data_IF_720616648903
#
_entry.id   IF_720616648903
#
_cell.length_a   1.000
_cell.length_b   1.000
_cell.length_c   1.000
_cell.angle_alpha   90.00
_cell.angle_beta   90.00
_cell.angle_gamma   90.00
#
_symmetry.space_group_name_H-M   'P 1'
#
loop_
_entity.id
_entity.type
_entity.pdbx_description
1 polymer ?
#
# COMPACT_ATOMS: atom_id res chain seq x y z
N UNK A 1 9.40 14.03 -10.08
CA UNK A 1 8.44 13.39 -8.40
C UNK A 1 9.93 12.82 -7.77
N UNK A 2 9.91 12.49 -6.72
CA UNK A 2 10.70 11.38 -5.76
C UNK A 2 9.59 11.26 -4.61
N UNK A 3 10.01 10.05 -4.68
CA UNK A 3 8.67 9.76 -3.51
C UNK A 3 9.74 9.07 -2.22
N UNK A 4 9.22 9.28 -1.17
CA UNK A 4 9.20 8.67 0.02
C UNK A 4 11.15 9.00 0.01
N UNK A 5 11.13 10.41 0.42
CA UNK A 5 12.79 10.94 0.64
C UNK A 5 13.42 10.89 1.97
N UNK A 6 12.34 10.28 2.95
CA UNK A 6 13.24 9.99 4.46
C UNK A 6 13.74 8.54 4.57
N UNK A 7 14.01 8.02 2.97
CA UNK A 7 14.91 7.08 3.11
C UNK A 7 15.77 6.99 2.13
N UNK A 8 16.33 8.07 1.76
CA UNK A 8 17.56 8.54 0.86
C UNK A 8 18.58 8.50 1.87
N UNK A 9 19.56 7.87 0.91
CA UNK A 9 21.21 7.91 1.87
C UNK A 9 21.68 9.33 1.80
N UNK A 10 22.37 9.70 2.63
CA UNK A 10 22.99 10.89 2.55
C UNK A 10 23.47 11.38 1.39
N UNK A 11 24.36 10.88 0.83
CA UNK A 11 24.95 11.07 -0.78
C UNK A 11 23.90 11.67 -1.80
N UNK A 12 22.79 10.90 -1.79
CA UNK A 12 21.79 11.57 -2.61
C UNK A 12 20.74 12.68 -1.92
N UNK A 13 21.10 12.88 -0.64
CA UNK A 13 20.39 13.94 -0.14
C UNK A 13 21.04 14.95 -0.05
N UNK A 14 22.51 14.91 -0.12
CA UNK A 14 23.06 16.47 -1.11
C UNK A 14 23.44 16.78 -2.01
N UNK A 15 22.94 15.57 -3.21
CA UNK A 15 23.10 16.02 -4.50
C UNK A 15 21.38 16.36 -4.29
N UNK A 16 20.03 16.02 -4.02
CA UNK A 16 19.04 16.53 -4.00
C UNK A 16 18.86 18.17 -3.68
N UNK A 17 19.56 18.22 -2.75
CA UNK A 17 19.62 19.76 -1.89
C UNK A 17 21.14 20.36 -2.92
N UNK A 18 21.66 19.98 -3.65
CA UNK A 18 22.47 21.06 -4.50
C UNK A 18 21.17 21.30 -5.57
N UNK A 19 20.39 19.93 -6.09
CA UNK A 19 19.76 20.14 -6.90
C UNK A 19 18.64 21.53 -6.72
N UNK A 20 17.86 21.07 -5.99
CA UNK A 20 16.62 21.88 -5.31
C UNK A 20 17.50 23.36 -4.84
N UNK A 21 18.66 23.88 -5.01
CA UNK A 21 19.04 25.39 -4.91
C UNK A 21 19.37 25.41 -6.53
N UNK A 22 19.97 25.17 -6.87
CA UNK A 22 20.06 25.33 -8.41
C UNK A 22 18.96 25.01 -9.79
N UNK A 23 17.96 24.39 -9.33
CA UNK A 23 16.84 24.71 -10.37
C UNK A 23 15.89 25.69 -10.47
N UNK A 24 16.15 26.64 -9.32
CA UNK A 24 14.94 28.55 -8.96
C UNK A 24 15.22 28.63 -10.77
N UNK A 25 15.97 28.95 -11.29
CA UNK A 25 16.24 29.39 -12.42
C UNK A 25 15.78 28.88 -14.14
N UNK A 26 15.27 27.81 -13.44
CA UNK A 26 14.83 26.70 -14.90
C UNK A 26 13.09 26.33 -14.66
N UNK A 27 12.24 26.38 -16.11
CA UNK A 27 11.01 25.86 -15.59
C UNK A 27 11.13 24.32 -15.02
N UNK A 28 11.25 24.20 -13.92
CA UNK A 28 11.20 22.67 -13.47
C UNK A 28 10.25 22.81 -11.70
N UNK A 29 9.47 21.83 -11.55
CA UNK A 29 8.83 21.77 -10.41
C UNK A 29 9.12 20.35 -9.80
N UNK A 30 10.62 20.20 -8.79
CA UNK A 30 10.19 19.00 -7.54
C UNK A 30 9.37 18.59 -6.64
N UNK A 31 8.53 17.60 -7.58
CA UNK A 31 7.62 17.30 -6.13
C UNK A 31 8.38 16.60 -5.38
N UNK A 32 8.45 16.22 -4.25
CA UNK A 32 8.83 15.33 -3.36
C UNK A 32 8.03 15.10 -2.25
N UNK A 33 8.01 13.63 -1.82
CA UNK A 33 6.74 13.02 -0.85
C UNK A 33 7.83 12.49 0.74
N UNK A 34 7.25 12.43 1.14
CA UNK A 34 8.41 12.40 2.54
C UNK A 34 7.43 12.23 4.12
N UNK A 35 7.81 11.08 5.08
CA UNK A 35 7.05 11.09 6.29
C UNK A 35 7.26 12.27 7.21
N UNK A 36 6.52 12.58 8.23
CA UNK A 36 6.59 13.13 9.27
C UNK A 36 7.93 12.89 9.92
N UNK A 37 8.71 14.11 10.96
CA UNK A 37 9.46 13.48 11.16
C UNK A 37 11.15 14.03 10.34
N UNK A 38 11.08 13.51 9.26
CA UNK A 38 12.06 13.93 8.16
C UNK A 38 11.91 15.16 7.60
N UNK A 39 13.08 16.21 7.61
CA UNK A 39 12.94 17.66 7.17
C UNK A 39 14.58 17.59 6.22
N UNK A 40 13.65 17.64 5.13
CA UNK A 40 14.66 17.97 3.75
C UNK A 40 15.57 19.20 4.25
N UNK A 41 16.54 19.22 3.36
CA UNK A 41 17.70 20.12 4.13
C UNK A 41 17.27 21.60 3.25
N UNK A 42 16.56 21.53 2.26
CA UNK A 42 16.15 22.76 1.59
C UNK A 42 14.31 23.73 2.14
N UNK A 43 14.01 22.83 3.21
CA UNK A 43 12.50 23.04 3.29
C UNK A 43 12.10 24.42 4.17
N UNK A 44 13.36 25.26 4.57
CA UNK A 44 13.03 26.21 4.93
C UNK A 44 13.21 27.50 4.29
N UNK A 45 13.59 27.15 2.69
CA UNK A 45 13.85 27.98 1.96
C UNK A 45 12.73 28.35 1.31
N UNK A 46 13.04 29.71 0.91
CA UNK A 46 11.32 30.90 0.24
C UNK A 46 10.87 29.83 -0.71
N UNK A 47 12.11 29.28 -1.59
CA UNK A 47 11.39 28.89 -2.98
C UNK A 47 10.85 27.14 -2.61
N UNK A 48 10.90 26.99 -1.18
CA UNK A 48 10.12 25.26 -0.78
C UNK A 48 8.99 25.62 -0.19
N UNK A 49 7.78 24.67 -0.84
CA UNK A 49 6.59 24.70 -0.01
C UNK A 49 6.28 23.21 0.25
N UNK A 50 5.65 23.44 1.65
CA UNK A 50 5.53 21.89 2.61
C UNK A 50 3.98 22.03 2.54
N UNK A 51 3.21 20.94 1.87
CA UNK A 51 1.64 20.69 2.27
C UNK A 51 1.51 19.43 2.94
N UNK A 52 1.76 19.80 4.36
CA UNK A 52 1.11 18.38 5.00
C UNK A 52 -0.22 17.74 4.89
N UNK A 53 -0.39 16.80 4.26
CA UNK A 53 -1.59 15.64 3.92
C UNK A 53 -1.96 15.52 5.49
N UNK A 54 -3.18 16.20 5.60
CA UNK A 54 -3.83 15.56 7.21
C UNK A 54 -4.77 14.21 6.80
N UNK A 55 -5.23 13.18 7.42
CA UNK A 55 -6.60 12.91 7.23
C UNK A 55 -7.46 13.22 6.64
N UNK A 56 -8.49 12.46 6.04
CA UNK A 56 -9.55 12.99 5.43
C UNK A 56 -10.21 13.50 6.52
N UNK A 57 -11.32 14.89 6.47
CA UNK A 57 -12.58 15.20 7.12
C UNK A 57 -13.67 13.88 7.34
N UNK A 58 -14.51 13.90 7.70
CA UNK A 58 -15.90 13.15 8.07
C UNK A 58 -16.13 13.26 6.59
N UNK A 59 -16.91 14.23 6.38
CA UNK A 59 -17.46 14.66 4.84
C UNK A 59 -16.91 13.72 3.71
N UNK A 60 -15.60 14.19 3.54
CA UNK A 60 -14.62 13.97 2.69
C UNK A 60 -14.62 12.29 2.49
N UNK A 61 -14.42 11.68 3.57
CA UNK A 61 -14.65 10.20 3.47
C UNK A 61 -15.91 9.80 3.74
N UNK A 62 -17.17 10.48 3.85
CA UNK A 62 -18.20 9.66 3.20
C UNK A 62 -18.41 9.63 1.33
N UNK A 63 -17.81 11.13 0.67
CA UNK A 63 -17.86 11.11 -0.58
C UNK A 63 -17.04 10.01 -0.92
N UNK A 64 -15.44 10.12 -0.50
CA UNK A 64 -14.69 9.01 -1.48
C UNK A 64 -15.31 7.18 -0.79
N UNK A 65 -15.98 6.98 -0.14
CA UNK A 65 -16.92 5.60 0.15
C UNK A 65 -17.95 5.53 -0.79
N UNK A 66 -18.49 6.34 -1.35
CA UNK A 66 -19.81 6.27 -2.15
C UNK A 66 -19.08 6.50 -3.57
N UNK A 67 -17.86 7.26 -3.68
CA UNK A 67 -17.59 7.05 -5.01
C UNK A 67 -16.96 5.60 -5.46
N UNK A 68 -16.13 5.17 -4.89
CA UNK A 68 -15.96 3.60 -4.57
C UNK A 68 -16.45 2.55 -4.78
N UNK A 69 -17.54 2.90 -4.20
CA UNK A 69 -19.07 1.81 -4.07
C UNK A 69 -19.95 1.85 -5.53
N UNK A 70 -19.78 2.70 -5.96
CA UNK A 70 -20.89 3.59 -7.11
C UNK A 70 -21.99 3.25 -7.05
N UNK A 71 -22.73 3.51 -5.96
CA UNK A 71 -24.02 3.10 -5.05
C UNK A 71 -24.42 4.31 -5.16
N UNK A 72 -25.52 4.84 -5.40
CA UNK A 72 -26.23 6.08 -4.68
C UNK A 72 -27.40 5.42 -3.41
N UNK A 73 -27.17 4.41 -3.42
CA UNK A 73 -28.13 3.69 -1.95
C UNK A 73 -27.91 2.78 -0.89
N UNK A 74 -26.42 3.16 -0.71
CA UNK A 74 -26.02 2.73 0.61
C UNK A 74 -26.62 2.43 1.50
N UNK A 75 -27.25 1.91 2.52
CA UNK A 75 -27.32 1.66 3.61
C UNK A 75 -26.56 2.89 4.42
N UNK A 76 -26.62 3.76 4.74
CA UNK A 76 -26.35 4.94 5.53
C UNK A 76 -25.64 4.61 6.61
N UNK A 77 -26.17 3.58 7.37
CA UNK A 77 -25.22 2.60 8.81
C UNK A 77 -24.33 1.81 7.67
N UNK A 78 -23.99 1.42 6.88
CA UNK A 78 -22.55 0.86 6.83
C UNK A 78 -21.42 1.85 6.11
N UNK A 79 -21.77 2.71 5.70
CA UNK A 79 -20.77 4.03 5.18
C UNK A 79 -20.58 4.64 6.42
N UNK A 80 -21.43 4.82 7.34
CA UNK A 80 -21.03 4.87 8.93
C UNK A 80 -20.36 4.92 9.27
N UNK A 81 -20.85 3.09 9.52
CA UNK A 81 -19.30 1.91 9.80
C UNK A 81 -17.68 2.28 8.73
N UNK A 82 -17.97 1.96 7.84
CA UNK A 82 -16.88 1.89 7.22
C UNK A 82 -16.15 3.22 7.39
N UNK A 83 -16.65 4.54 7.60
CA UNK A 83 -16.14 6.21 7.70
C UNK A 83 -15.62 5.72 9.38
N UNK A 84 -16.28 5.69 10.23
CA UNK A 84 -15.63 5.26 11.50
C UNK A 84 -14.69 4.99 11.61
N UNK A 85 -14.51 4.02 10.97
CA UNK A 85 -13.20 2.67 10.71
C UNK A 85 -12.25 3.33 10.39
N UNK A 86 -12.45 3.77 9.05
CA UNK A 86 -11.70 4.21 8.04
C UNK A 86 -10.52 5.39 9.17
N UNK A 87 -11.20 6.24 9.83
CA UNK A 87 -10.89 7.24 10.89
C UNK A 87 -9.75 8.52 9.46
N UNK A 88 -10.47 8.57 8.47
CA UNK A 88 -9.57 9.24 7.38
C UNK A 88 -8.62 9.11 6.72
N UNK A 89 -8.21 7.50 6.97
CA UNK A 89 -7.38 7.36 5.94
C UNK A 89 -7.81 6.59 4.51
N UNK A 90 -7.82 7.35 3.64
CA UNK A 90 -8.05 7.16 2.07
C UNK A 90 -8.57 5.05 1.86
N UNK A 91 -7.01 4.97 1.46
CA UNK A 91 -6.61 3.45 1.37
C UNK A 91 -7.48 2.62 2.57
N UNK A 92 -8.05 2.74 3.64
CA UNK A 92 -8.50 2.24 4.59
C UNK A 92 -10.26 2.21 4.24
N UNK A 93 -10.55 3.64 3.95
CA UNK A 93 -11.48 3.84 3.54
C UNK A 93 -12.25 3.11 2.33
N UNK A 94 -11.16 3.34 1.11
CA UNK A 94 -11.32 2.24 -0.11
C UNK A 94 -11.20 0.80 0.27
N UNK A 95 -10.46 0.20 0.90
CA UNK A 95 -10.27 -1.22 1.04
C UNK A 95 -11.65 -1.50 1.48
N UNK A 96 -12.12 -0.81 2.78
CA UNK A 96 -13.27 -1.60 3.37
C UNK A 96 -14.35 -0.85 2.34
N UNK A 97 -15.10 0.01 1.91
CA UNK A 97 -15.66 -0.33 0.51
C UNK A 97 -15.78 -1.02 -0.40
N UNK A 98 -14.39 -1.21 -1.32
CA UNK A 98 -14.61 -2.74 -2.02
C UNK A 98 -14.67 -3.69 -1.50
N UNK A 99 -14.03 -4.36 -0.34
CA UNK A 99 -14.84 -5.52 0.50
C UNK A 99 -16.16 -5.54 0.90
N UNK A 100 -16.92 -4.57 1.03
CA UNK A 100 -18.51 -4.13 1.16
C UNK A 100 -18.86 -4.48 0.12
N UNK A 101 -18.31 -3.50 -1.33
CA UNK A 101 -18.90 -4.05 -2.42
C UNK A 101 -19.10 -5.49 -3.29
N UNK A 102 -17.57 -5.95 -2.68
CA UNK A 102 -17.82 -7.43 -3.62
C UNK A 102 -19.07 -8.31 -2.75
N UNK A 103 -19.04 -7.86 -2.05
CA UNK A 103 -20.26 -9.26 -0.70
C UNK A 103 -21.72 -8.95 -1.82
N UNK A 104 -22.16 -9.42 -2.77
CA UNK A 104 -23.16 -9.68 -3.62
C UNK A 104 -25.17 -8.76 -2.60
N UNK A 105 -24.70 -9.19 -1.56
CA UNK A 105 -25.26 -8.48 -0.61
C UNK A 105 -25.08 -7.90 0.52
N UNK A 106 -25.81 -6.66 0.12
CA UNK A 106 -25.29 -5.50 1.07
C UNK A 106 -26.13 -5.34 2.35
N UNK A 107 -25.83 -7.10 3.19
CA UNK A 107 -26.72 -6.86 4.52
C UNK A 107 -25.74 -6.28 5.37
N UNK A 108 -26.14 -5.86 6.59
CA UNK A 108 -26.18 -5.39 7.87
C UNK A 108 -25.29 -5.79 8.67
N UNK A 109 -25.28 -7.00 8.34
CA UNK A 109 -23.82 -8.47 9.46
C UNK A 109 -22.91 -9.05 8.62
N UNK A 110 -22.85 -7.51 7.89
CA UNK A 110 -21.11 -7.26 6.85
C UNK A 110 -20.52 -6.93 8.26
N UNK A 111 -19.47 -7.28 8.76
CA UNK A 111 -18.92 -7.72 10.10
C UNK A 111 -17.31 -6.63 9.01
N UNK A 112 -17.66 -5.37 9.23
CA UNK A 112 -16.83 -4.35 8.87
C UNK A 112 -15.39 -4.58 9.47
N UNK A 113 -14.39 -5.13 8.91
CA UNK A 113 -12.73 -5.52 10.10
C UNK A 113 -12.72 -4.29 10.85
N UNK A 114 -12.28 -4.98 11.91
CA UNK A 114 -11.63 -3.64 13.27
C UNK A 114 -10.62 -2.98 13.03
N UNK A 115 -9.74 -3.38 12.32
CA UNK A 115 -8.27 -3.16 11.29
C UNK A 115 -7.75 -3.30 10.88
N UNK A 116 -6.80 -2.57 9.89
CA UNK A 116 -6.24 -2.82 8.58
C UNK A 116 -5.59 -4.15 8.97
N UNK A 117 -4.95 -4.79 9.67
CA UNK A 117 -4.59 -6.03 9.93
C UNK A 117 -5.55 -7.02 9.06
N UNK A 118 -6.85 -6.38 10.12
CA UNK A 118 -8.20 -7.32 10.00
C UNK A 118 -8.44 -7.49 8.03
N UNK A 119 -8.38 -6.20 7.51
CA UNK A 119 -8.79 -6.13 6.43
C UNK A 119 -7.97 -6.82 5.16
N UNK A 120 -6.48 -6.96 5.44
CA UNK A 120 -5.26 -7.32 5.15
C UNK A 120 -5.20 -9.09 4.81
N UNK A 121 -5.88 -9.56 6.42
CA UNK A 121 -6.21 -10.89 6.94
C UNK A 121 -7.09 -11.38 5.74
N UNK A 122 -8.49 -10.51 5.90
CA UNK A 122 -9.13 -11.14 5.19
C UNK A 122 -9.33 -11.30 3.70
N UNK A 123 -8.44 -10.33 2.93
CA UNK A 123 -7.61 -10.49 1.74
C UNK A 123 -6.59 -12.15 1.70
N UNK A 124 -5.67 -12.38 2.66
CA UNK A 124 -4.72 -13.21 2.21
C UNK A 124 -5.75 -14.22 2.47
N UNK A 125 -7.05 -14.09 3.30
CA UNK A 125 -7.81 -15.52 3.26
C UNK A 125 -8.54 -16.13 2.49
N UNK A 126 -8.57 -14.78 2.05
CA UNK A 126 -8.92 -15.75 0.25
C UNK A 126 -8.69 -15.65 -0.74
N UNK A 127 -7.13 -16.13 -0.26
CA UNK A 127 -6.65 -16.80 -1.19
C UNK A 127 -6.44 -18.21 -1.30
N UNK A 128 -6.41 -19.08 -2.02
CA UNK A 128 -5.86 -20.35 -2.58
C UNK A 128 -4.90 -20.89 -1.55
N UNK A 129 -4.86 -22.27 -0.57
CA UNK A 129 -4.32 -22.30 0.42
C UNK A 129 -2.81 -22.61 0.03
N UNK A 130 -2.58 -22.87 -0.99
CA UNK A 130 -1.40 -22.80 -1.54
C UNK A 130 -0.57 -21.50 -1.88
N UNK A 131 -1.72 -20.87 -2.82
CA UNK A 131 -1.00 -19.13 -2.72
C UNK A 131 -0.82 -18.34 -1.53
N UNK A 132 -1.84 -19.04 -0.48
CA UNK A 132 -1.31 -18.19 0.85
C UNK A 132 -0.15 -18.47 1.58
N UNK A 133 0.05 -19.86 1.48
CA UNK A 133 1.52 -20.23 1.75
C UNK A 133 2.14 -19.96 1.16
N UNK A 134 2.79 -19.71 -0.13
CA UNK A 134 3.57 -19.24 -1.16
C UNK A 134 3.63 -17.48 -0.19
N UNK A 135 2.59 -16.78 -0.69
CA UNK A 135 2.51 -15.22 -0.04
C UNK A 135 3.15 -15.14 1.79
N UNK A 136 3.01 -15.85 2.53
CA UNK A 136 3.58 -16.56 4.11
C UNK A 136 4.97 -16.56 3.82
N UNK A 137 5.34 -17.31 2.66
CA UNK A 137 7.11 -18.18 2.66
C UNK A 137 7.62 -16.76 2.26
N UNK A 138 7.15 -15.86 1.45
CA UNK A 138 7.79 -14.65 0.49
C UNK A 138 7.74 -13.64 1.94
N UNK A 139 7.10 -13.57 2.82
CA UNK A 139 6.98 -12.88 3.70
C UNK A 139 7.90 -12.76 4.69
N UNK A 140 8.61 -14.14 4.92
CA UNK A 140 9.86 -14.72 5.31
C UNK A 140 11.18 -14.02 4.63
N UNK A 141 11.26 -14.25 3.75
CA UNK A 141 12.28 -13.69 3.05
C UNK A 141 12.75 -12.71 3.30
N UNK A 142 11.33 -11.49 3.29
CA UNK A 142 11.30 -10.12 3.35
C UNK A 142 10.37 -9.53 2.34
N UNK A 143 10.44 -8.03 2.44
CA UNK A 143 10.10 -6.90 1.39
C UNK A 143 10.07 -7.31 0.58
N UNK A 144 11.44 -7.87 -0.02
CA UNK A 144 11.85 -7.79 -1.63
C UNK A 144 12.53 -9.24 -1.49
N UNK A 145 12.12 -9.89 -2.33
CA UNK A 145 12.70 -11.70 -2.51
C UNK A 145 13.20 -11.70 -4.25
N UNK A 146 14.06 -11.90 -4.51
CA UNK A 146 14.53 -12.80 -6.08
C UNK A 146 14.03 -13.52 -6.06
N UNK A 147 13.28 -14.08 -7.30
CA UNK A 147 12.51 -15.61 -7.71
C UNK A 147 13.08 -16.96 -7.23
N UNK A 148 14.83 -16.66 -7.08
CA UNK A 148 15.53 -17.86 -7.34
C UNK A 148 15.39 -18.09 -5.46
N UNK A 149 15.41 -17.32 -4.66
CA UNK A 149 15.68 -17.44 -3.58
C UNK A 149 14.21 -18.30 -2.74
N UNK A 150 12.94 -17.39 -3.62
CA UNK A 150 11.50 -18.31 -3.19
C UNK A 150 11.40 -19.71 -3.51
N UNK A 151 11.60 -19.87 -4.75
CA UNK A 151 12.25 -21.17 -5.07
C UNK A 151 13.39 -22.31 -4.56
N UNK A 152 14.18 -21.74 -3.90
CA UNK A 152 14.90 -22.68 -3.31
C UNK A 152 14.65 -23.01 -2.07
N UNK A 153 13.34 -21.95 -1.41
CA UNK A 153 12.62 -22.46 -0.03
C UNK A 153 11.23 -23.17 -0.12
N UNK A 154 10.32 -22.72 -1.23
CA UNK A 154 9.03 -23.15 -1.73
C UNK A 154 9.03 -24.62 -1.35
N UNK A 155 8.12 -25.10 -0.78
CA UNK A 155 8.22 -26.42 -0.38
C UNK A 155 6.28 -27.05 -0.39
N UNK A 156 5.72 -26.40 -1.23
CA UNK A 156 4.03 -26.31 -1.25
C UNK A 156 3.89 -27.24 -2.72
N UNK A 157 2.95 -27.32 -3.20
CA UNK A 157 2.03 -27.86 -4.12
C UNK A 157 2.09 -26.76 -5.13
N UNK A 158 2.65 -27.02 -6.29
CA UNK A 158 2.24 -26.58 -7.69
C UNK A 158 3.97 -24.93 -7.95
N UNK A 159 3.78 -24.87 -9.44
CA UNK A 159 4.96 -23.95 -9.67
C UNK A 159 4.97 -22.69 -8.93
N UNK A 160 5.85 -21.90 -7.61
CA UNK A 160 5.92 -20.86 -7.35
C UNK A 160 5.25 -19.88 -8.18
N UNK A 161 5.91 -19.66 -9.72
CA UNK A 161 5.36 -18.82 -10.64
C UNK A 161 3.93 -18.63 -11.14
N UNK A 162 3.60 -19.86 -10.59
CA UNK A 162 1.72 -20.08 -10.71
C UNK A 162 0.78 -19.41 -9.98
N UNK A 163 1.62 -19.16 -8.28
CA UNK A 163 1.00 -18.62 -7.40
C UNK A 163 1.52 -16.60 -7.55
N UNK A 164 2.92 -16.31 -7.48
CA UNK A 164 3.35 -15.49 -8.43
C UNK A 164 1.99 -14.23 -8.94
N UNK A 165 2.05 -15.27 -10.09
CA UNK A 165 1.24 -14.38 -11.06
C UNK A 165 -0.16 -14.22 -10.83
N UNK A 166 -0.96 -15.24 -9.67
CA UNK A 166 -2.17 -14.88 -8.78
C UNK A 166 -1.70 -13.66 -7.29
N UNK A 167 -1.27 -14.04 -7.23
CA UNK A 167 -0.61 -12.92 -6.20
C UNK A 167 -0.23 -11.29 -6.59
N UNK A 168 0.30 -11.15 -8.18
CA UNK A 168 0.42 -9.75 -8.82
C UNK A 168 -1.04 -9.51 -9.33
N UNK A 169 -1.84 -10.36 -9.65
CA UNK A 169 -3.53 -10.45 -10.19
C UNK A 169 -3.93 -10.40 -8.87
N UNK A 170 -4.11 -10.21 -8.31
CA UNK A 170 -4.41 -9.47 -6.44
C UNK A 170 -4.12 -8.97 -5.76
N UNK A 171 -2.82 -8.27 -6.75
CA UNK A 171 -1.59 -7.03 -6.21
C UNK A 171 -0.99 -7.22 -4.86
N UNK A 172 -0.81 -8.13 -4.42
CA UNK A 172 0.09 -8.52 -3.27
C UNK A 172 1.44 -8.02 -3.51
N UNK A 173 2.01 -8.49 -4.29
CA UNK A 173 2.97 -8.27 -5.27
C UNK A 173 3.19 -7.60 -6.58
N UNK A 174 4.70 -7.06 -6.90
CA UNK A 174 4.75 -6.74 -8.13
C UNK A 174 6.10 -7.22 -8.42
N UNK A 175 6.70 -7.56 -9.86
CA UNK A 175 7.54 -7.59 -9.89
C UNK A 175 8.41 -6.99 -10.86
N UNK A 176 9.65 -6.67 -10.14
CA UNK A 176 10.50 -5.40 -10.28
C UNK A 176 12.20 -6.46 -11.45
N UNK A 177 11.93 -5.59 -12.97
CA UNK A 177 13.22 -6.30 -13.47
C UNK A 177 14.18 -5.76 -12.80
N UNK A 178 15.53 -7.07 -12.71
CA UNK A 178 17.21 -6.60 -11.81
C UNK A 178 18.18 -7.26 -13.08
N UNK A 179 19.07 -6.84 -12.63
CA UNK A 179 20.29 -7.32 -13.33
C UNK A 179 20.73 -9.11 -13.09
N UNK A 180 19.59 -9.71 -11.89
CA UNK A 180 20.40 -10.52 -11.65
C UNK A 180 19.25 -11.74 -11.75
N UNK A 181 18.05 -11.04 -12.20
CA UNK A 181 16.74 -11.77 -12.80
C UNK A 181 15.75 -11.06 -12.16
N UNK A 182 14.39 -11.60 -11.88
CA UNK A 182 13.05 -10.66 -11.75
C UNK A 182 13.05 -11.64 -9.89
N UNK A 183 12.92 -9.53 -9.60
CA UNK A 183 12.92 -9.28 -8.12
C UNK A 183 10.98 -9.11 -7.71
N UNK A 184 10.63 -9.57 -6.73
CA UNK A 184 9.07 -9.52 -6.59
C UNK A 184 9.61 -8.56 -5.16
N UNK A 185 8.38 -7.66 -5.27
CA UNK A 185 8.20 -6.68 -4.17
C UNK A 185 6.59 -6.67 -3.62
N UNK A 186 6.70 -6.85 -2.21
CA UNK A 186 5.49 -6.44 -1.52
C UNK A 186 4.64 -4.74 -1.81
N UNK A 187 3.54 -5.14 -2.57
CA UNK A 187 2.82 -3.72 -2.90
C UNK A 187 3.11 -3.16 -1.69
N UNK A 188 2.41 -3.05 -0.60
CA UNK A 188 2.66 -2.76 0.71
C UNK A 188 3.72 -3.46 1.75
N UNK A 189 4.40 -2.37 2.82
CA UNK A 189 5.37 -3.20 4.10
C UNK A 189 4.06 -4.44 5.08
N UNK A 190 2.55 -3.64 5.34
CA UNK A 190 1.73 -4.09 6.00
C UNK A 190 1.11 -5.74 5.58
N UNK A 191 1.06 -5.40 4.21
CA UNK A 191 0.72 -7.01 3.65
C UNK A 191 1.87 -7.62 4.23
N UNK A 192 3.19 -7.67 4.17
CA UNK A 192 3.98 -8.65 4.55
C UNK A 192 4.26 -8.73 5.81
N UNK A 193 4.45 -7.74 6.48
CA UNK A 193 3.91 -7.47 8.17
C UNK A 193 2.80 -8.85 8.41
N UNK A 194 1.16 -8.71 7.71
CA UNK A 194 0.31 -9.41 8.20
C UNK A 194 0.47 -11.07 7.80
N UNK A 195 1.35 -11.06 6.41
CA UNK A 195 1.46 -12.63 6.27
C UNK A 195 2.48 -13.09 6.71
N UNK A 196 3.44 -12.51 7.69
CA UNK A 196 4.13 -12.57 8.36
C UNK A 196 3.49 -13.23 9.77
N UNK A 197 3.04 -12.37 10.19
CA UNK A 197 2.09 -12.68 11.41
C UNK A 197 1.25 -13.75 11.77
N UNK A 198 0.69 -14.04 10.53
CA UNK A 198 -0.21 -15.28 10.27
C UNK A 198 0.54 -16.94 10.14
N UNK A 199 1.97 -16.79 10.00
CA UNK A 199 2.76 -18.00 10.62
C UNK A 199 2.23 -18.76 11.53
#
# INVERSE_FOLDING_TARGET
MLEDLHWVDKISEEFLGFLAENIRDVRVLLLATYRPGYRPPWIDKSYAGQTPLQPLSRDDSVQMVRSVLRAEHLIDLVTQEIVAKGDGNPFFLEQLALHVGEARELRTDLMVPNTIHDVVMARIDRLADETKRLLQTAAVIGREFPLRLLNAVWKGLGSAEDHLRELIRHEFVYERTATEGSVYVFRHALTQETAYGSL
#
